data_IF_375735988324
#
_entry.id   IF_375735988324
#
_cell.length_a   1.000
_cell.length_b   1.000
_cell.length_c   1.000
_cell.angle_alpha   90.00
_cell.angle_beta   90.00
_cell.angle_gamma   90.00
#
_symmetry.space_group_name_H-M   'P 1'
#
loop_
_entity.id
_entity.type
_entity.pdbx_description
1 polymer ?
#
# COMPACT_ATOMS: atom_id res chain seq x y z
N UNK A 1 16.94 -7.95 -22.70
CA UNK A 1 16.46 -7.96 -21.47
C UNK A 1 15.16 -8.80 -21.34
N UNK A 2 15.41 -10.17 -20.58
CA UNK A 2 13.85 -11.06 -20.25
C UNK A 2 13.02 -10.34 -19.41
N UNK A 3 11.84 -10.09 -20.00
CA UNK A 3 10.71 -9.57 -19.16
C UNK A 3 10.81 -11.21 -17.82
N UNK A 4 10.56 -10.79 -16.76
CA UNK A 4 10.87 -11.49 -15.43
C UNK A 4 9.21 -10.87 -15.14
N UNK A 5 8.44 -12.05 -15.46
CA UNK A 5 7.37 -11.98 -14.34
C UNK A 5 7.59 -11.89 -13.31
N UNK A 6 6.91 -10.74 -12.99
CA UNK A 6 7.08 -10.48 -10.76
C UNK A 6 6.06 -10.61 -10.06
N UNK A 7 5.81 -11.01 -9.06
CA UNK A 7 4.67 -10.92 -8.08
C UNK A 7 5.21 -10.60 -7.10
N UNK A 8 4.09 -9.61 -6.59
CA UNK A 8 4.49 -8.63 -5.08
C UNK A 8 2.97 -9.07 -4.32
N UNK A 9 3.15 -8.32 -3.31
CA UNK A 9 1.63 -8.45 -2.12
C UNK A 9 2.13 -6.83 -1.46
N UNK A 10 0.60 -6.24 -1.62
CA UNK A 10 0.76 -4.78 -0.78
C UNK A 10 -0.81 -4.84 -0.12
N UNK A 11 -0.76 -4.07 1.23
CA UNK A 11 -2.03 -3.33 1.27
C UNK A 11 -2.35 -2.28 0.51
N UNK A 12 -3.85 -2.00 0.13
CA UNK A 12 -4.45 -1.05 -0.14
C UNK A 12 -5.54 -0.65 0.41
N UNK A 13 -5.73 0.72 0.27
CA UNK A 13 -7.31 1.09 0.97
C UNK A 13 -7.57 1.93 0.00
N UNK A 14 -8.73 1.69 -0.95
CA UNK A 14 -9.43 3.06 -2.12
C UNK A 14 -10.29 2.68 -1.87
N UNK A 15 -10.74 4.47 -1.60
CA UNK A 15 -12.18 5.22 -1.31
C UNK A 15 -11.88 6.48 -1.51
N UNK A 16 -12.97 7.04 -1.11
CA UNK A 16 -13.28 8.75 -0.94
C UNK A 16 -13.22 9.02 0.80
N UNK A 17 -11.33 9.05 1.06
CA UNK A 17 -11.02 9.21 2.47
C UNK A 17 -10.16 10.61 2.47
N UNK A 18 -9.52 10.80 3.44
CA UNK A 18 -8.29 11.81 3.42
C UNK A 18 -7.49 10.88 3.87
N UNK A 19 -6.13 11.22 3.12
CA UNK A 19 -4.70 10.23 3.20
C UNK A 19 -4.32 10.19 4.51
N UNK A 20 -4.13 11.38 4.87
CA UNK A 20 -3.66 12.25 6.23
C UNK A 20 -4.31 11.58 7.49
N UNK A 21 -5.34 11.28 7.33
CA UNK A 21 -6.13 10.67 8.50
C UNK A 21 -5.90 9.15 8.39
N UNK A 22 -5.77 8.70 7.48
CA UNK A 22 -4.91 7.16 7.53
C UNK A 22 -3.79 6.82 8.24
N UNK A 23 -2.52 8.04 7.60
CA UNK A 23 -1.24 7.76 8.15
C UNK A 23 -1.38 8.34 9.91
N UNK A 24 -2.37 9.51 10.22
CA UNK A 24 -2.14 9.89 11.31
C UNK A 24 -3.13 7.94 12.00
N UNK A 25 -4.14 8.01 11.88
CA UNK A 25 -4.61 6.74 12.45
C UNK A 25 -4.00 5.65 12.31
N UNK A 26 -3.35 4.75 11.64
CA UNK A 26 -2.56 3.82 11.67
C UNK A 26 -1.28 3.93 11.95
N UNK A 27 -0.58 5.55 12.13
CA UNK A 27 0.76 5.59 12.49
C UNK A 27 2.17 5.11 11.61
N UNK A 28 1.29 4.90 9.95
CA UNK A 28 1.81 3.90 9.12
C UNK A 28 2.35 5.36 7.95
N UNK A 29 3.30 4.95 7.47
CA UNK A 29 4.04 6.06 6.27
C UNK A 29 3.30 5.11 4.81
N UNK A 30 2.80 5.63 4.07
CA UNK A 30 2.34 4.42 2.77
C UNK A 30 3.39 4.86 1.64
N UNK A 31 4.31 3.55 0.88
CA UNK A 31 5.19 3.87 -0.05
C UNK A 31 4.59 4.44 -1.43
N UNK A 32 3.18 4.33 -1.47
CA UNK A 32 2.49 4.80 -2.61
C UNK A 32 0.98 5.36 -1.98
N UNK A 33 1.08 7.01 -2.40
CA UNK A 33 -0.23 7.06 -2.42
C UNK A 33 -1.08 8.16 -3.22
N UNK A 34 -2.31 8.14 -3.61
CA UNK A 34 -2.41 8.90 -4.73
C UNK A 34 -4.13 9.64 -4.26
N UNK A 35 -4.55 11.12 -4.49
CA UNK A 35 -5.53 11.88 -3.95
C UNK A 35 -6.24 12.11 -4.72
N UNK A 36 -7.66 12.46 -4.74
CA UNK A 36 -8.96 12.69 -5.37
C UNK A 36 -8.14 14.32 -6.16
N UNK A 37 -8.25 14.21 -7.27
CA UNK A 37 -7.88 15.67 -7.66
C UNK A 37 -6.09 15.31 -9.09
N UNK A 38 -5.47 14.00 -8.01
CA UNK A 38 -3.85 14.09 -8.94
C UNK A 38 -4.33 13.78 -10.14
N UNK A 39 -2.88 14.00 -10.72
CA UNK A 39 -3.39 13.90 -12.67
C UNK A 39 -2.79 12.78 -12.76
N UNK A 40 -3.05 11.86 -13.82
CA UNK A 40 -3.06 10.18 -14.23
C UNK A 40 -1.72 10.51 -15.33
N UNK A 41 -1.08 9.90 -15.81
CA UNK A 41 -0.01 10.11 -16.69
C UNK A 41 -1.03 9.89 -17.87
N UNK A 42 -2.73 9.99 -18.50
CA UNK A 42 -3.14 10.45 -19.38
C UNK A 42 -4.04 11.63 -18.86
N UNK A 43 -3.22 12.43 -18.31
CA UNK A 43 -4.15 13.54 -18.45
C UNK A 43 -5.11 13.55 -17.82
N UNK A 44 -5.92 12.62 -17.51
CA UNK A 44 -7.06 12.33 -16.81
C UNK A 44 -7.01 12.63 -15.14
N UNK A 45 -8.00 13.43 -14.19
CA UNK A 45 -7.74 13.13 -12.58
C UNK A 45 -7.97 12.10 -11.93
N UNK A 46 -7.48 11.97 -10.76
CA UNK A 46 -7.99 10.35 -10.11
C UNK A 46 -9.47 11.09 -8.98
N UNK A 47 -10.41 9.92 -8.95
CA UNK A 47 -11.81 10.56 -8.72
C UNK A 47 -11.80 9.27 -7.52
N UNK A 48 -10.60 9.05 -6.76
CA UNK A 48 -10.83 8.74 -5.73
C UNK A 48 -9.16 8.87 -4.82
N UNK A 49 -9.28 8.37 -3.55
CA UNK A 49 -8.23 8.54 -2.78
C UNK A 49 -7.56 6.62 -2.75
N UNK A 50 -5.98 6.81 -2.63
CA UNK A 50 -5.54 5.39 -2.63
C UNK A 50 -4.16 5.41 -1.79
N UNK A 51 -4.35 4.83 -0.79
CA UNK A 51 -3.17 4.64 -0.19
C UNK A 51 -3.13 3.30 0.11
N UNK A 52 -1.23 2.80 0.04
CA UNK A 52 -0.82 1.74 -0.52
C UNK A 52 0.19 1.74 0.24
N UNK A 53 0.68 0.43 1.30
CA UNK A 53 1.57 0.06 2.19
C UNK A 53 2.55 -1.48 2.22
N UNK A 54 3.15 -1.49 2.66
CA UNK A 54 3.98 -2.72 2.88
C UNK A 54 4.35 -3.56 1.82
N UNK A 55 5.00 -3.08 0.47
CA UNK A 55 4.78 -3.59 -0.61
C UNK A 55 5.92 -4.78 -0.61
N UNK A 56 6.04 -5.90 -1.08
CA UNK A 56 6.92 -7.37 -0.73
C UNK A 56 7.15 -7.61 -2.07
N UNK A 57 8.19 -7.33 -2.27
CA UNK A 57 8.67 -7.51 -4.31
C UNK A 57 9.44 -8.72 -4.05
N UNK A 58 9.98 -9.55 -2.90
CA UNK A 58 10.24 -10.58 -3.26
C UNK A 58 9.90 -11.57 -3.44
N UNK A 59 10.28 -12.33 -4.62
CA UNK A 59 9.85 -13.66 -5.15
C UNK A 59 9.80 -14.97 -4.39
N UNK A 60 8.79 -15.10 -3.62
CA UNK A 60 8.36 -16.41 -3.01
C UNK A 60 7.13 -17.15 -3.72
N UNK A 61 7.16 -18.84 -3.77
CA UNK A 61 6.73 -19.89 -4.82
C UNK A 61 5.48 -19.65 -3.29
N UNK A 62 5.45 -19.42 -2.29
CA UNK A 62 4.41 -19.38 -1.83
C UNK A 62 4.02 -18.02 -1.10
N UNK A 63 2.94 -17.30 -1.91
CA UNK A 63 2.05 -16.02 -1.71
C UNK A 63 1.82 -15.67 -0.16
N UNK A 64 1.41 -16.85 0.97
CA UNK A 64 1.42 -16.52 2.29
C UNK A 64 2.24 -16.01 2.62
N UNK A 65 3.65 -16.41 2.50
CA UNK A 65 4.60 -15.78 2.74
C UNK A 65 5.15 -14.23 2.63
N UNK A 66 4.80 -14.18 1.57
CA UNK A 66 4.69 -12.33 0.95
C UNK A 66 3.59 -11.77 1.88
N UNK A 67 2.26 -12.42 1.95
CA UNK A 67 1.49 -12.28 2.94
C UNK A 67 1.46 -11.47 4.24
N UNK A 68 2.53 -12.44 4.65
CA UNK A 68 3.04 -12.11 5.79
C UNK A 68 3.94 -11.05 6.15
N UNK A 69 4.22 -10.75 5.30
CA UNK A 69 6.14 -9.96 4.82
C UNK A 69 5.22 -8.77 4.97
N UNK A 70 3.99 -8.58 4.14
CA UNK A 70 2.83 -7.15 3.95
C UNK A 70 2.01 -6.83 5.58
N UNK A 71 1.60 -7.67 6.16
CA UNK A 71 0.86 -7.77 7.11
C UNK A 71 2.03 -7.81 8.47
N UNK A 72 3.14 -7.46 8.91
CA UNK A 72 3.88 -7.68 9.76
C UNK A 72 4.40 -6.57 10.12
N UNK A 73 4.19 -5.71 9.14
CA UNK A 73 4.12 -4.15 9.90
C UNK A 73 2.65 -3.56 10.26
N UNK A 74 1.56 -4.10 9.56
CA UNK A 74 0.04 -3.56 9.70
C UNK A 74 -0.22 -4.05 11.39
N UNK A 75 0.52 -5.29 12.27
CA UNK A 75 0.29 -5.58 13.65
C UNK A 75 0.26 -4.45 14.18
N UNK A 76 -0.52 -4.34 15.52
CA UNK A 76 -0.61 -2.99 16.42
C UNK A 76 1.00 -3.47 17.15
N UNK A 77 1.59 -1.89 17.26
CA UNK A 77 2.40 -2.60 18.09
C UNK A 77 1.52 -2.42 19.60
N UNK A 78 2.02 -3.79 20.52
CA UNK A 78 1.77 -3.37 21.87
C UNK A 78 1.94 -2.35 22.36
N UNK A 79 0.80 -1.31 22.69
CA UNK A 79 1.06 -0.32 23.68
C UNK A 79 1.54 -1.20 24.96
N UNK A 80 2.79 -1.22 25.31
CA UNK A 80 2.61 -1.48 26.73
C UNK A 80 2.51 -0.52 27.69
N UNK A 81 0.97 -0.42 28.63
CA UNK A 81 0.96 0.65 29.08
C UNK A 81 1.09 -0.11 30.72
#
# INVERSE_FOLDING_TARGET
>A
MTEKTRCYTCFSIKENFESDDIVSYLNLQPFEQWRIGDEKKNGRKFDFVAWKFGLCDEYDVFVENQMHCTLKELKPKKNSY
#
